data_IF_421224020365
#
_entry.id   IF_421224020365
#
_cell.length_a   1.000
_cell.length_b   1.000
_cell.length_c   1.000
_cell.angle_alpha   90.00
_cell.angle_beta   90.00
_cell.angle_gamma   90.00
#
_symmetry.space_group_name_H-M   'P 1'
#
loop_
_entity.id
_entity.type
_entity.pdbx_description
1 polymer ?
#
# COMPACT_ATOMS: atom_id res chain seq x y z
N UNK A 1 -36.75 -4.79 10.05
CA UNK A 1 -35.67 -6.08 9.64
C UNK A 1 -34.59 -5.85 9.33
N UNK A 2 -33.45 -6.19 9.88
CA UNK A 2 -31.92 -6.12 9.06
C UNK A 2 -32.35 -6.65 7.27
N UNK A 3 -31.95 -6.08 6.41
CA UNK A 3 -32.07 -6.25 5.26
C UNK A 3 -30.85 -7.20 5.13
N UNK A 4 -31.03 -8.18 4.68
CA UNK A 4 -29.71 -9.58 4.61
C UNK A 4 -29.12 -8.64 3.78
N UNK A 5 -27.85 -8.19 3.39
CA UNK A 5 -26.21 -8.74 2.02
C UNK A 5 -26.43 -9.87 2.21
N UNK A 6 -26.43 -9.92 0.94
CA UNK A 6 -26.61 -11.56 0.14
C UNK A 6 -25.17 -12.16 -0.23
N UNK A 7 -24.39 -11.37 -0.03
CA UNK A 7 -23.40 -11.32 -0.07
C UNK A 7 -22.19 -11.39 0.68
N UNK A 8 -22.08 -12.40 0.67
CA UNK A 8 -20.84 -13.10 1.83
C UNK A 8 -19.60 -12.20 2.76
N UNK A 9 -19.31 -12.54 3.71
CA UNK A 9 -18.02 -11.62 3.98
C UNK A 9 -16.84 -11.94 3.61
N UNK A 10 -15.88 -11.13 3.67
CA UNK A 10 -14.45 -11.64 2.94
C UNK A 10 -14.24 -12.84 4.05
N UNK A 11 -13.86 -13.75 3.34
CA UNK A 11 -13.54 -15.20 3.91
C UNK A 11 -11.57 -14.96 4.64
N UNK A 12 -11.43 -14.86 5.72
CA UNK A 12 -10.09 -14.17 6.41
C UNK A 12 -9.52 -15.63 6.96
N UNK A 13 -10.29 -16.69 6.90
CA UNK A 13 -9.71 -18.17 7.88
C UNK A 13 -8.13 -17.99 7.44
N UNK A 14 -7.49 -17.98 6.46
CA UNK A 14 -5.96 -17.88 6.07
C UNK A 14 -5.11 -16.72 6.60
N UNK A 15 -5.94 -15.65 6.81
CA UNK A 15 -4.76 -14.77 6.79
C UNK A 15 -4.98 -14.32 8.89
N UNK A 16 -6.29 -14.69 9.13
CA UNK A 16 -6.57 -14.70 10.87
C UNK A 16 -5.69 -15.64 11.82
N UNK A 17 -4.57 -16.65 10.84
CA UNK A 17 -3.39 -16.96 11.83
C UNK A 17 -2.90 -16.22 12.56
N UNK A 18 -2.77 -16.94 13.94
CA UNK A 18 -1.86 -16.22 15.40
C UNK A 18 -0.43 -17.27 15.10
N UNK A 19 0.52 -16.86 15.44
CA UNK A 19 1.87 -17.49 16.11
C UNK A 19 2.51 -16.98 17.14
N UNK A 20 2.68 -18.29 18.00
CA UNK A 20 3.09 -18.03 19.36
C UNK A 20 4.04 -17.16 19.64
N UNK A 21 4.37 -16.04 20.05
CA UNK A 21 5.08 -14.73 20.72
C UNK A 21 5.97 -15.21 21.28
N UNK A 22 6.56 -16.43 21.75
CA UNK A 22 7.28 -16.43 22.80
C UNK A 22 8.67 -15.97 23.09
N UNK A 23 9.25 -15.85 21.85
CA UNK A 23 10.59 -15.64 22.24
C UNK A 23 11.01 -14.16 21.46
N UNK A 24 10.00 -13.10 21.26
CA UNK A 24 10.25 -12.02 20.66
C UNK A 24 10.51 -10.84 21.60
N UNK A 25 11.39 -10.44 21.04
CA UNK A 25 11.79 -8.98 21.54
C UNK A 25 11.09 -8.04 21.09
N UNK A 26 10.45 -7.35 22.40
CA UNK A 26 9.36 -5.97 22.37
C UNK A 26 10.09 -4.63 23.24
N UNK A 27 10.10 -3.40 22.50
CA UNK A 27 10.10 -2.55 23.14
C UNK A 27 9.24 -2.00 23.60
N UNK A 28 8.62 -1.20 25.07
CA UNK A 28 7.65 -0.78 25.86
C UNK A 28 7.14 0.32 24.62
N UNK A 29 5.75 0.04 24.80
CA UNK A 29 4.60 0.65 24.33
C UNK A 29 4.50 2.04 24.49
N UNK A 30 4.63 3.30 23.31
CA UNK A 30 4.62 4.33 23.42
C UNK A 30 5.71 5.17 22.55
N UNK A 31 5.77 6.26 22.87
CA UNK A 31 6.33 6.70 21.64
C UNK A 31 7.76 8.13 22.13
N UNK A 32 8.13 7.94 22.45
CA UNK A 32 9.49 8.58 23.44
C UNK A 32 11.00 8.79 22.45
N UNK A 33 11.83 9.69 23.28
CA UNK A 33 12.85 9.91 22.71
C UNK A 33 14.00 8.68 23.02
N UNK A 34 13.88 8.07 24.23
CA UNK A 34 14.75 6.58 24.53
C UNK A 34 13.84 5.83 24.14
N UNK A 35 12.48 5.17 23.21
CA UNK A 35 12.45 4.34 22.59
C UNK A 35 13.05 4.31 21.05
N UNK A 36 13.01 6.12 20.48
CA UNK A 36 13.25 6.27 19.42
C UNK A 36 14.99 5.48 19.20
N UNK A 37 15.63 6.29 20.29
CA UNK A 37 17.09 5.94 20.43
C UNK A 37 17.52 4.34 20.73
N UNK A 38 16.35 3.89 21.30
CA UNK A 38 16.42 2.49 21.37
C UNK A 38 16.59 1.38 19.84
N UNK A 39 15.23 2.01 18.84
CA UNK A 39 15.21 1.43 17.67
C UNK A 39 16.53 1.90 16.99
N UNK A 40 17.26 3.19 16.87
CA UNK A 40 18.10 3.48 16.21
C UNK A 40 19.53 2.66 16.41
N UNK A 41 19.64 1.89 18.34
CA UNK A 41 21.02 1.49 18.83
C UNK A 41 20.45 -0.16 18.17
N UNK A 42 19.32 -0.27 18.01
CA UNK A 42 18.97 -1.97 17.88
C UNK A 42 19.01 -2.43 15.94
N UNK A 43 19.06 -1.16 15.21
CA UNK A 43 19.15 -1.08 14.16
C UNK A 43 20.42 -0.98 13.53
N UNK A 44 21.57 -0.08 14.42
CA UNK A 44 22.76 0.05 14.32
C UNK A 44 23.05 1.74 13.12
N UNK A 45 21.96 2.50 13.32
CA UNK A 45 21.37 3.57 12.65
C UNK A 45 22.92 3.81 12.43
N UNK A 46 23.47 5.36 11.05
CA UNK A 46 24.09 5.80 11.18
C UNK A 46 23.82 6.98 11.58
N UNK A 47 24.77 8.14 12.02
CA UNK A 47 24.67 9.23 12.90
C UNK A 47 23.62 10.05 12.09
N UNK A 48 23.68 10.35 10.75
CA UNK A 48 22.81 11.13 10.45
C UNK A 48 20.93 10.23 10.37
N UNK A 49 21.17 9.23 10.67
CA UNK A 49 20.14 9.05 10.92
C UNK A 49 19.38 8.72 12.16
N UNK A 50 20.02 8.19 13.00
CA UNK A 50 19.93 8.83 14.47
C UNK A 50 19.32 9.90 14.62
N UNK A 51 20.22 11.19 14.21
CA UNK A 51 19.51 12.18 14.12
C UNK A 51 18.36 12.65 13.47
N UNK A 52 18.00 12.28 12.37
CA UNK A 52 16.95 12.25 11.40
C UNK A 52 15.94 11.66 12.23
N UNK A 53 15.82 10.79 13.19
CA UNK A 53 14.81 9.87 13.88
C UNK A 53 14.38 10.61 15.14
N UNK A 54 15.22 11.55 15.38
CA UNK A 54 14.87 12.42 16.99
C UNK A 54 14.16 13.70 16.01
N UNK A 55 14.59 14.10 15.03
CA UNK A 55 13.84 15.27 14.46
C UNK A 55 12.71 14.92 13.77
N UNK A 56 12.42 13.41 13.98
CA UNK A 56 11.17 13.10 13.22
C UNK A 56 10.04 13.60 14.31
N UNK A 57 10.88 12.71 15.34
CA UNK A 57 9.56 12.75 16.61
C UNK A 57 9.16 14.27 17.04
N UNK A 58 10.59 15.33 17.22
CA UNK A 58 10.04 16.46 17.20
C UNK A 58 9.10 17.13 16.31
N UNK A 59 9.16 16.67 14.97
CA UNK A 59 8.27 17.06 14.19
C UNK A 59 6.85 16.64 14.49
N UNK A 60 7.39 15.22 14.92
CA UNK A 60 5.59 14.37 15.48
C UNK A 60 5.06 15.31 16.61
N UNK A 61 5.82 15.16 17.64
CA UNK A 61 4.85 16.12 19.36
C UNK A 61 4.15 17.37 18.42
N UNK A 62 5.26 18.03 17.73
CA UNK A 62 4.69 19.44 17.32
C UNK A 62 2.85 19.27 16.57
N UNK A 63 3.50 18.48 15.82
CA UNK A 63 2.27 18.06 14.68
C UNK A 63 0.82 17.66 15.31
N UNK A 64 -0.37 18.52 14.68
CA UNK A 64 -1.41 18.19 14.67
C UNK A 64 -2.14 16.13 14.15
N UNK A 65 -3.20 15.96 14.58
CA UNK A 65 -3.45 15.01 14.08
C UNK A 65 -4.40 15.24 12.31
N UNK A 66 -4.19 14.47 11.24
CA UNK A 66 -4.96 15.20 10.59
C UNK A 66 -6.61 14.85 10.06
N UNK A 67 -7.10 16.18 9.87
CA UNK A 67 -9.07 16.31 10.34
C UNK A 67 -9.30 15.74 9.06
N UNK A 68 -9.17 15.39 8.13
CA UNK A 68 -9.43 15.63 6.35
C UNK A 68 -9.98 13.84 6.35
N UNK A 69 -9.73 12.99 6.84
CA UNK A 69 -10.15 11.49 6.96
C UNK A 69 -11.01 11.20 8.03
N UNK A 70 -11.51 9.82 7.98
CA UNK A 70 -12.13 9.27 9.12
C UNK A 70 -11.66 9.55 10.58
N UNK A 71 -12.82 9.65 11.60
CA UNK A 71 -11.92 9.25 13.19
C UNK A 71 -10.94 8.32 13.55
N UNK A 72 -9.89 8.70 14.39
CA UNK A 72 -8.96 7.83 14.29
C UNK A 72 -9.07 7.51 16.11
N UNK A 73 -10.23 8.26 16.81
CA UNK A 73 -9.80 8.20 18.23
C UNK A 73 -9.64 6.74 18.93
N UNK A 74 -9.99 5.99 18.21
CA UNK A 74 -9.59 4.27 19.07
C UNK A 74 -8.15 3.90 18.61
N UNK A 75 -6.96 4.70 18.04
CA UNK A 75 -6.15 4.77 18.06
C UNK A 75 -4.93 5.26 19.08
N UNK A 76 -4.70 4.96 20.37
CA UNK A 76 -3.53 5.21 21.19
C UNK A 76 -2.25 4.81 21.14
N UNK A 77 -1.86 5.97 20.67
CA UNK A 77 0.25 5.78 20.51
C UNK A 77 0.60 5.29 22.02
N UNK A 78 0.08 5.81 23.14
CA UNK A 78 0.50 5.13 24.62
C UNK A 78 0.81 3.62 24.44
N UNK A 79 -0.58 3.05 24.12
CA UNK A 79 -0.45 1.62 23.79
C UNK A 79 0.14 0.87 22.73
N UNK A 80 0.63 1.67 21.83
CA UNK A 80 1.23 0.79 20.68
C UNK A 80 2.75 0.59 20.44
N UNK A 81 3.08 -0.58 20.41
CA UNK A 81 4.47 -0.90 20.67
C UNK A 81 4.83 -0.92 19.28
N UNK A 82 5.69 0.00 19.03
CA UNK A 82 6.56 0.69 17.57
C UNK A 82 7.44 -0.14 17.42
N UNK A 83 8.30 -1.39 18.17
CA UNK A 83 9.66 -2.42 17.58
C UNK A 83 8.89 -3.84 17.98
N UNK A 84 8.95 -4.80 17.17
CA UNK A 84 8.72 -5.95 17.62
C UNK A 84 9.77 -7.01 16.66
N UNK A 85 11.07 -7.11 17.43
CA UNK A 85 11.76 -8.42 16.60
C UNK A 85 11.59 -9.95 17.28
N UNK A 86 11.53 -10.40 15.94
CA UNK A 86 11.01 -11.85 16.44
C UNK A 86 12.23 -12.52 16.62
N UNK A 87 12.46 -14.01 17.36
CA UNK A 87 13.49 -14.58 17.60
C UNK A 87 14.02 -15.11 16.18
N UNK A 88 14.67 -14.50 15.23
CA UNK A 88 15.06 -15.08 13.95
C UNK A 88 16.17 -14.17 13.70
N UNK A 89 16.63 -14.68 12.64
CA UNK A 89 17.62 -13.47 11.56
C UNK A 89 17.23 -13.72 9.93
N UNK A 90 17.69 -12.76 9.62
CA UNK A 90 17.20 -12.72 7.43
C UNK A 90 17.99 -14.07 7.11
N UNK A 91 17.23 -14.73 5.94
CA UNK A 91 17.84 -16.13 5.67
C UNK A 91 17.69 -15.88 4.19
N UNK A 92 18.44 -16.04 3.23
CA UNK A 92 18.54 -15.81 2.33
C UNK A 92 18.13 -17.94 1.65
N UNK A 93 17.60 -18.83 2.35
CA UNK A 93 16.98 -19.84 2.63
C UNK A 93 15.67 -20.15 3.24
N UNK A 94 14.85 -20.35 2.25
CA UNK A 94 13.31 -20.87 3.42
C UNK A 94 13.38 -21.83 4.02
N UNK A 95 14.24 -22.84 4.04
CA UNK A 95 14.46 -23.79 4.77
C UNK A 95 14.89 -23.27 6.12
N UNK A 96 15.66 -22.22 6.25
CA UNK A 96 16.59 -21.71 7.69
C UNK A 96 15.27 -20.35 8.41
N UNK A 97 14.48 -20.81 7.52
CA UNK A 97 13.40 -19.44 8.64
C UNK A 97 12.48 -20.58 9.28
N UNK A 98 12.25 -19.84 10.84
CA UNK A 98 11.11 -20.59 11.75
C UNK A 98 9.76 -21.26 11.26
N UNK A 99 9.89 -22.03 12.15
CA UNK A 99 8.74 -23.28 11.27
C UNK A 99 7.65 -22.63 11.25
N UNK A 100 7.27 -22.07 12.35
CA UNK A 100 6.31 -20.69 12.69
C UNK A 100 5.30 -20.58 11.85
N UNK A 101 6.57 -19.23 12.22
CA UNK A 101 7.04 -17.99 10.73
C UNK A 101 6.47 -18.29 9.22
N UNK A 102 7.80 -19.90 8.94
CA UNK A 102 7.54 -20.22 7.61
C UNK A 102 6.29 -20.78 7.25
N UNK A 103 5.21 -21.65 8.22
CA UNK A 103 4.23 -22.33 7.70
C UNK A 103 2.85 -20.73 8.03
N UNK A 104 3.12 -20.01 8.38
CA UNK A 104 2.15 -19.04 8.23
C UNK A 104 2.87 -18.24 6.69
N UNK A 105 3.89 -17.97 6.25
CA UNK A 105 3.97 -17.41 4.57
C UNK A 105 3.55 -18.75 3.74
N UNK A 106 3.78 -20.34 4.02
CA UNK A 106 3.47 -21.23 3.06
C UNK A 106 1.90 -21.23 3.53
N UNK A 107 0.96 -21.39 4.38
CA UNK A 107 -0.36 -20.94 3.80
C UNK A 107 -1.02 -19.14 3.14
N UNK A 108 0.14 -18.36 3.19
CA UNK A 108 -0.11 -17.34 2.60
C UNK A 108 0.46 -17.45 0.93
N UNK A 109 0.51 -18.64 0.82
CA UNK A 109 1.09 -18.98 -0.86
C UNK A 109 2.61 -18.20 -1.27
N UNK A 110 3.67 -17.25 -0.57
CA UNK A 110 4.13 -16.78 -0.86
C UNK A 110 5.44 -17.85 -1.32
N UNK A 111 5.79 -18.63 -0.82
CA UNK A 111 7.17 -19.75 -1.18
C UNK A 111 6.35 -19.92 -2.57
N UNK A 112 5.49 -20.77 -3.25
CA UNK A 112 4.45 -21.06 -4.19
C UNK A 112 4.96 -19.73 -5.29
N UNK A 113 4.33 -18.59 -4.89
CA UNK A 113 4.80 -17.41 -5.93
C UNK A 113 6.33 -17.63 -6.34
N UNK A 114 6.48 -16.82 -5.12
CA UNK A 114 8.33 -17.33 -5.74
C UNK A 114 8.98 -18.15 -6.74
N UNK A 115 8.58 -19.18 -6.38
CA UNK A 115 9.09 -20.65 -7.26
C UNK A 115 8.38 -20.19 -8.44
N UNK A 116 7.35 -19.69 -8.79
CA UNK A 116 6.51 -19.96 -10.25
C UNK A 116 6.70 -18.95 -11.30
N UNK A 117 6.57 -17.33 -10.18
CA UNK A 117 5.85 -16.10 -10.80
C UNK A 117 6.79 -14.89 -10.46
N UNK A 118 7.29 -15.18 -9.51
CA UNK A 118 8.79 -13.76 -9.29
C UNK A 118 10.37 -13.72 -9.75
N UNK A 119 10.84 -12.63 -9.59
CA UNK A 119 11.99 -12.45 -9.68
C UNK A 119 13.21 -12.34 -8.61
N UNK A 120 11.88 -11.86 -7.66
CA UNK A 120 12.56 -11.65 -6.10
C UNK A 120 11.40 -11.82 -4.94
N UNK A 121 11.70 -12.23 -3.90
CA UNK A 121 10.48 -12.05 -2.74
C UNK A 121 11.97 -11.57 -1.83
N UNK A 122 11.04 -10.77 -1.22
CA UNK A 122 11.51 -10.25 0.88
C UNK A 122 9.72 -10.23 1.26
N UNK A 123 10.30 -11.18 2.34
CA UNK A 123 9.20 -11.51 3.19
C UNK A 123 9.52 -10.83 4.89
N UNK A 124 9.10 -9.97 5.07
CA UNK A 124 9.01 -9.17 6.73
C UNK A 124 7.97 -9.80 7.71
N UNK A 125 8.39 -10.04 8.97
CA UNK A 125 7.38 -10.49 9.84
C UNK A 125 7.73 -9.17 11.04
N UNK A 126 6.61 -9.12 11.35
CA UNK A 126 7.12 -7.77 12.44
C UNK A 126 7.60 -6.53 11.96
N UNK A 127 8.53 -6.26 12.53
CA UNK A 127 9.41 -5.23 12.82
C UNK A 127 10.56 -5.48 11.32
N UNK A 128 11.15 -6.85 11.46
CA UNK A 128 12.09 -7.42 10.78
C UNK A 128 11.64 -8.57 9.34
N UNK A 129 12.78 -8.00 8.25
CA UNK A 129 13.07 -8.77 7.17
C UNK A 129 13.56 -10.51 7.28
N UNK A 130 13.00 -11.42 7.62
CA UNK A 130 12.93 -12.68 8.02
C UNK A 130 13.42 -13.48 6.44
N UNK A 131 13.12 -13.42 5.50
CA UNK A 131 13.42 -14.03 4.33
C UNK A 131 13.55 -12.90 3.20
N UNK A 132 14.65 -13.09 2.63
CA UNK A 132 15.12 -12.65 1.44
C UNK A 132 16.04 -13.21 0.14
N UNK A 133 14.76 -12.92 -1.20
CA UNK A 133 15.84 -14.04 -2.02
C UNK A 133 15.83 -13.11 -3.45
N UNK A 134 16.27 -13.20 -4.33
CA UNK A 134 16.53 -12.33 -5.78
C UNK A 134 17.17 -13.71 -6.97
N UNK A 135 16.74 -13.61 -7.88
CA UNK A 135 17.35 -14.57 -9.04
C UNK A 135 18.51 -13.99 -9.29
N UNK A 136 19.12 -15.12 -9.73
CA UNK A 136 20.64 -14.44 -9.77
C UNK A 136 20.78 -14.00 -11.27
N UNK A 137 19.83 -14.47 -12.14
CA UNK A 137 19.71 -13.64 -13.36
C UNK A 137 19.30 -12.28 -13.65
N UNK A 138 18.29 -11.59 -12.45
CA UNK A 138 17.91 -10.55 -12.30
C UNK A 138 19.35 -10.07 -11.68
N UNK A 139 19.92 -10.20 -10.55
CA UNK A 139 21.12 -9.53 -9.95
C UNK A 139 22.18 -9.51 -10.69
N UNK A 140 22.47 -10.50 -11.93
CA UNK A 140 23.65 -10.45 -12.61
C UNK A 140 23.47 -9.20 -13.56
N UNK A 141 22.38 -8.34 -13.91
CA UNK A 141 21.70 -7.35 -14.84
C UNK A 141 22.37 -6.15 -13.87
N UNK A 142 22.44 -6.44 -12.75
CA UNK A 142 23.06 -4.95 -11.69
C UNK A 142 21.54 -4.82 -10.93
N UNK A 143 20.95 -5.51 -10.70
CA UNK A 143 19.19 -4.80 -9.81
C UNK A 143 19.60 -5.28 -9.01
N UNK A 144 19.42 -4.38 -8.12
CA UNK A 144 19.51 -4.47 -6.29
C UNK A 144 18.01 -4.36 -5.94
N UNK A 145 18.01 -5.49 -5.00
CA UNK A 145 16.91 -5.74 -3.87
C UNK A 145 17.25 -6.57 -3.27
N UNK A 146 17.25 -5.48 -1.46
CA UNK A 146 17.24 -6.06 -0.08
C UNK A 146 16.73 -5.26 0.75
N UNK A 147 16.98 -5.54 2.11
CA UNK A 147 16.27 -4.76 2.69
C UNK A 147 16.72 -3.02 2.98
N UNK A 148 16.42 -2.46 2.98
CA UNK A 148 16.45 -0.98 3.07
C UNK A 148 17.50 -0.56 4.55
N UNK A 149 17.92 -1.61 5.39
CA UNK A 149 18.76 -1.22 6.49
C UNK A 149 20.19 -1.52 6.41
N UNK A 150 20.61 -2.61 5.96
CA UNK A 150 21.31 -3.35 5.06
C UNK A 150 22.22 -2.56 3.85
N UNK A 151 21.29 -2.08 2.96
CA UNK A 151 21.86 -1.19 2.02
C UNK A 151 21.91 0.36 2.54
N UNK A 152 21.60 0.73 3.84
CA UNK A 152 22.07 2.01 4.66
C UNK A 152 23.98 1.39 5.05
N UNK A 153 24.09 0.21 4.68
CA UNK A 153 25.38 0.36 5.12
C UNK A 153 26.15 -0.36 3.97
N UNK A 154 25.60 -0.17 3.24
CA UNK A 154 26.38 -0.88 1.91
C UNK A 154 27.20 0.25 0.71
N UNK A 155 27.00 -0.58 -0.45
CA UNK A 155 27.82 0.66 -1.68
C UNK A 155 26.63 1.72 -2.08
N UNK A 156 25.23 1.41 -1.35
CA UNK A 156 24.16 2.21 -1.58
C UNK A 156 23.82 3.35 -0.50
N UNK A 157 24.78 3.25 0.20
CA UNK A 157 24.81 4.38 1.73
C UNK A 157 24.11 5.85 1.46
N UNK A 158 24.85 6.49 -0.02
CA UNK A 158 24.70 7.95 -0.36
C UNK A 158 24.21 7.90 -0.79
N UNK A 159 23.14 6.89 -2.00
CA UNK A 159 22.11 6.61 -2.85
C UNK A 159 20.84 7.30 -1.55
N UNK A 160 20.98 5.91 -0.50
CA UNK A 160 20.08 5.62 0.35
C UNK A 160 19.59 7.52 0.89
N UNK A 161 20.93 7.68 1.56
CA UNK A 161 20.78 9.37 2.36
C UNK A 161 20.55 10.50 1.31
N UNK A 162 20.63 10.44 0.00
CA UNK A 162 20.22 11.21 -0.82
C UNK A 162 18.46 11.17 -1.05
N UNK A 163 18.09 10.18 -1.06
CA UNK A 163 16.45 9.67 -1.56
C UNK A 163 15.49 9.45 -0.33
N UNK A 164 16.02 9.00 0.83
CA UNK A 164 15.21 8.38 2.33
C UNK A 164 14.47 9.78 2.71
N UNK A 165 13.43 9.75 2.55
CA UNK A 165 12.05 10.79 2.73
C UNK A 165 12.25 12.31 2.43
N UNK A 166 12.93 11.82 1.25
CA UNK A 166 13.03 12.97 0.12
C UNK A 166 11.53 13.64 -0.84
N UNK A 167 10.77 12.51 -0.77
CA UNK A 167 9.28 12.65 -1.47
C UNK A 167 8.26 12.57 -0.47
N UNK A 168 8.77 11.92 0.55
CA UNK A 168 7.70 12.30 1.70
C UNK A 168 8.47 13.23 2.89
N UNK A 169 8.39 13.66 3.30
CA UNK A 169 9.16 14.38 4.34
C UNK A 169 7.90 14.28 6.13
N UNK A 170 9.01 14.45 7.10
CA UNK A 170 8.30 14.42 8.26
C UNK A 170 7.18 15.52 8.57
N UNK A 171 7.44 16.59 8.08
CA UNK A 171 6.87 18.02 7.94
C UNK A 171 5.45 17.95 7.44
N UNK A 172 4.80 16.85 6.48
CA UNK A 172 3.81 16.94 5.52
C UNK A 172 2.75 16.34 6.83
N UNK A 173 2.41 15.80 7.34
CA UNK A 173 1.94 15.37 8.22
C UNK A 173 2.37 14.19 9.28
N UNK A 174 1.51 14.27 10.81
CA UNK A 174 1.90 13.73 11.53
C UNK A 174 2.28 12.28 11.55
N UNK A 175 1.52 11.46 11.04
CA UNK A 175 1.76 10.08 10.45
C UNK A 175 3.41 9.95 9.40
N UNK A 176 3.49 10.90 9.01
CA UNK A 176 4.89 10.85 7.97
C UNK A 176 5.81 11.04 9.13
N UNK A 177 5.64 11.77 10.41
CA UNK A 177 6.84 12.22 11.39
C UNK A 177 6.79 10.90 12.12
N UNK A 178 5.65 10.17 12.36
CA UNK A 178 5.72 9.12 13.09
C UNK A 178 6.56 8.03 12.51
N UNK A 179 6.36 7.94 11.33
CA UNK A 179 7.26 7.16 10.07
C UNK A 179 8.46 7.61 10.24
N UNK A 180 9.18 8.67 10.15
CA UNK A 180 10.30 8.91 10.10
C UNK A 180 11.57 8.39 11.84
N UNK A 181 10.50 8.52 13.00
CA UNK A 181 10.90 8.03 13.90
C UNK A 181 11.10 7.34 14.42
N UNK A 182 10.09 6.20 13.99
CA UNK A 182 10.21 4.50 14.26
C UNK A 182 10.32 3.56 12.96
N UNK A 183 10.67 4.07 11.98
CA UNK A 183 10.36 2.70 10.85
C UNK A 183 11.39 1.91 10.95
N UNK A 184 10.86 0.97 10.11
CA UNK A 184 12.15 -0.68 10.64
C UNK A 184 11.58 -1.54 9.68
N UNK A 185 12.43 -1.96 8.83
CA UNK A 185 12.24 -2.77 8.05
C UNK A 185 12.05 -2.27 6.10
N UNK A 186 11.43 -3.07 5.36
CA UNK A 186 11.14 -2.36 4.04
C UNK A 186 12.06 -2.98 3.30
N UNK A 187 11.94 -2.14 1.78
CA UNK A 187 12.74 -2.65 1.09
C UNK A 187 13.52 -1.95 0.01
N UNK A 188 14.74 -1.66 -0.56
CA UNK A 188 15.52 -1.30 -1.47
C UNK A 188 15.44 -1.74 -2.85
N UNK A 189 14.78 -1.14 -3.30
CA UNK A 189 15.17 -1.41 -5.41
C UNK A 189 15.89 -0.76 -5.57
N UNK A 190 16.83 -0.57 -6.31
CA UNK A 190 17.61 -0.08 -7.50
C UNK A 190 17.55 -0.93 -8.91
N UNK A 191 17.11 -0.44 -10.03
CA UNK A 191 17.12 -1.14 -11.82
C UNK A 191 18.10 -0.09 -12.35
N UNK A 192 19.11 -0.93 -13.08
CA UNK A 192 20.03 0.08 -13.44
C UNK A 192 19.34 0.53 -14.80
N UNK A 193 20.12 1.73 -15.51
CA UNK A 193 19.12 2.55 -16.57
C UNK A 193 19.55 0.84 -18.06
N UNK A 194 18.15 1.28 -18.51
CA UNK A 194 17.34 0.58 -19.94
C UNK A 194 17.65 -1.25 -19.31
N UNK A 195 17.66 -1.86 -18.28
CA UNK A 195 17.60 -2.80 -17.50
C UNK A 195 15.73 -3.32 -17.32
N UNK A 196 15.61 -4.49 -17.40
CA UNK A 196 14.37 -4.61 -17.92
C UNK A 196 13.81 -5.40 -17.16
N UNK A 197 13.22 -5.42 -15.98
CA UNK A 197 13.03 -6.75 -15.12
C UNK A 197 11.70 -7.00 -15.52
N UNK A 198 11.10 -8.29 -16.13
CA UNK A 198 9.95 -8.56 -17.04
C UNK A 198 9.02 -9.45 -16.00
N UNK A 199 9.64 -10.39 -15.28
CA UNK A 199 9.45 -10.71 -13.91
C UNK A 199 9.24 -9.82 -12.67
N UNK A 200 8.01 -10.32 -11.73
CA UNK A 200 7.67 -8.55 -10.85
C UNK A 200 8.57 -9.50 -9.62
N UNK A 201 8.78 -8.53 -8.93
CA UNK A 201 9.72 -8.16 -7.63
C UNK A 201 8.65 -8.28 -6.51
N UNK A 202 8.74 -9.05 -5.47
CA UNK A 202 7.96 -8.82 -3.96
C UNK A 202 8.20 -8.74 -2.62
N UNK A 203 7.25 -7.92 -2.16
CA UNK A 203 7.79 -7.89 -0.41
C UNK A 203 6.16 -8.54 -0.18
N UNK A 204 6.54 -8.72 0.97
CA UNK A 204 5.33 -9.23 1.67
C UNK A 204 5.14 -8.75 3.38
N UNK A 205 4.22 -8.50 4.01
CA UNK A 205 4.53 -7.85 5.01
C UNK A 205 3.44 -8.60 5.97
N UNK A 206 3.88 -8.65 7.33
CA UNK A 206 3.11 -9.68 8.28
C UNK A 206 3.20 -9.19 9.42
N UNK A 207 2.29 -8.19 10.12
CA UNK A 207 2.17 -7.89 11.51
C UNK A 207 1.33 -9.10 12.43
N UNK A 208 1.98 -10.27 13.22
CA UNK A 208 1.36 -11.25 13.84
C UNK A 208 1.69 -9.89 15.91
N UNK A 209 1.83 -9.61 16.15
CA UNK A 209 1.62 -8.77 16.71
C UNK A 209 0.55 -7.95 17.71
N UNK A 210 0.32 -8.35 18.68
CA UNK A 210 -1.01 -7.62 18.86
C UNK A 210 -0.48 -6.20 19.64
N UNK A 211 -1.48 -4.99 19.77
CA UNK A 211 -1.20 -3.86 19.87
C UNK A 211 0.30 -3.03 19.71
N UNK A 212 0.54 -3.98 18.30
CA UNK A 212 2.03 -3.33 17.86
C UNK A 212 1.71 -2.68 16.39
N UNK A 213 2.71 -1.46 16.32
CA UNK A 213 2.64 -1.16 14.51
C UNK A 213 3.59 -1.94 14.04
N UNK A 214 3.34 -1.60 12.55
CA UNK A 214 4.49 -1.72 11.42
C UNK A 214 5.04 -0.48 10.24
N UNK A 215 6.29 -0.20 10.43
CA UNK A 215 6.33 0.80 9.63
C UNK A 215 7.77 0.85 8.67
N UNK A 216 7.19 -0.07 8.00
CA UNK A 216 8.55 -0.56 6.95
C UNK A 216 8.23 1.01 5.68
N UNK A 217 9.60 0.66 5.08
CA UNK A 217 10.13 2.26 4.45
C UNK A 217 10.22 1.19 2.52
N UNK A 218 9.64 1.46 2.10
CA UNK A 218 10.13 0.78 0.78
C UNK A 218 11.01 2.07 -0.17
N UNK A 219 12.14 1.91 -0.64
CA UNK A 219 12.55 2.61 -1.28
C UNK A 219 12.94 1.91 -2.93
N UNK A 220 12.28 2.40 -3.77
CA UNK A 220 12.52 2.26 -5.40
C UNK A 220 12.90 2.77 -6.14
N UNK A 221 14.35 2.91 -7.12
CA UNK A 221 14.78 3.67 -7.98
C UNK A 221 14.49 2.85 -8.94
N UNK A 222 13.89 3.70 -10.47
CA UNK A 222 14.28 3.18 -11.88
C UNK A 222 14.63 3.59 -12.60
N UNK A 223 15.92 3.83 -12.99
CA UNK A 223 16.93 4.24 -13.38
C UNK A 223 16.84 4.69 -15.07
N UNK A 224 16.68 5.46 -16.10
CA UNK A 224 16.55 5.64 -17.58
C UNK A 224 16.62 4.78 -18.39
N UNK A 225 15.18 4.64 -19.06
CA UNK A 225 14.61 3.52 -19.81
C UNK A 225 14.43 2.32 -19.55
N UNK A 226 14.68 2.04 -18.24
CA UNK A 226 14.04 0.49 -17.29
C UNK A 226 13.30 0.60 -16.92
N UNK A 227 12.75 -0.86 -16.67
CA UNK A 227 10.95 -1.16 -16.16
C UNK A 227 11.65 -2.08 -15.46
N UNK A 228 10.54 -2.35 -14.27
CA UNK A 228 9.86 -2.87 -13.20
C UNK A 228 8.57 -3.05 -12.89
N UNK A 229 7.93 -3.92 -12.53
CA UNK A 229 6.92 -4.17 -11.32
C UNK A 229 7.35 -4.64 -10.37
N UNK A 230 6.81 -4.04 -9.58
CA UNK A 230 6.86 -4.82 -7.99
C UNK A 230 5.12 -4.63 -7.46
N UNK A 231 5.34 -5.71 -6.30
CA UNK A 231 4.46 -6.09 -5.82
C UNK A 231 4.54 -6.01 -4.05
N UNK A 232 3.45 -5.60 -3.48
CA UNK A 232 3.77 -5.29 -2.05
C UNK A 232 2.37 -5.98 -1.79
N UNK A 233 2.49 -7.02 -0.60
CA UNK A 233 1.75 -7.82 0.10
C UNK A 233 1.12 -7.58 1.46
N UNK A 234 0.29 -7.24 2.34
CA UNK A 234 0.34 -6.74 3.71
C UNK A 234 -0.97 -7.66 3.88
N UNK A 235 -0.61 -8.44 5.08
CA UNK A 235 -1.52 -8.83 6.01
C UNK A 235 -1.73 -8.95 7.58
N UNK A 236 -2.53 -8.88 8.20
CA UNK A 236 -2.25 -9.36 10.02
C UNK A 236 -3.42 -10.02 10.38
N UNK A 237 -3.74 -10.54 11.61
CA UNK A 237 -4.56 -11.70 12.43
C UNK A 237 -5.15 -10.35 13.19
N UNK A 238 -6.86 -11.15 13.56
CA UNK A 238 -7.41 -10.21 13.82
C UNK A 238 -7.44 -10.23 15.15
N UNK A 239 -7.17 -9.01 16.03
CA UNK A 239 -7.28 -9.00 17.51
C UNK A 239 -8.27 -7.85 17.90
N UNK A 240 -8.30 -8.07 19.54
CA UNK A 240 -9.26 -7.44 20.47
C UNK A 240 -8.75 -5.73 20.68
N UNK A 241 -7.59 -5.56 19.86
CA UNK A 241 -6.59 -4.46 20.42
C UNK A 241 -6.04 -3.59 19.04
N UNK A 242 -6.07 -2.69 19.38
CA UNK A 242 -5.53 -1.72 17.94
C UNK A 242 -4.23 -2.15 17.67
N UNK A 243 -4.02 -2.23 16.05
CA UNK A 243 -2.63 -2.31 15.45
C UNK A 243 -2.81 -1.40 14.79
N UNK A 244 -1.40 -0.84 14.49
CA UNK A 244 -1.30 0.54 13.55
C UNK A 244 -0.46 -0.43 12.40
N UNK A 245 -0.72 0.32 11.19
CA UNK A 245 0.14 0.37 9.85
C UNK A 245 0.16 1.75 9.35
N UNK A 246 1.65 2.60 9.67
CA UNK A 246 1.67 4.01 8.71
C UNK A 246 3.52 3.63 8.53
N UNK A 247 3.45 2.64 7.28
CA UNK A 247 4.47 2.74 6.12
C UNK A 247 4.66 4.00 5.04
N UNK A 248 6.05 3.78 4.59
CA UNK A 248 6.53 4.46 3.67
C UNK A 248 7.01 3.86 2.57
N UNK A 249 6.27 4.44 1.19
CA UNK A 249 6.69 4.24 -0.07
C UNK A 249 7.14 5.55 -0.92
N UNK A 250 8.33 5.16 -1.51
CA UNK A 250 9.44 6.67 -2.64
C UNK A 250 9.31 5.87 -3.56
N UNK A 251 9.08 6.20 -4.80
CA UNK A 251 9.40 5.70 -6.46
C UNK A 251 9.81 7.22 -6.60
N UNK A 252 10.78 6.88 -7.55
CA UNK A 252 12.00 7.04 -8.19
C UNK A 252 11.87 6.89 -9.84
N UNK A 253 11.22 7.56 -11.05
CA UNK A 253 10.78 6.73 -11.77
C UNK A 253 11.72 7.72 -12.79
N UNK A 254 12.90 7.15 -13.67
CA UNK A 254 13.80 8.02 -14.40
C UNK A 254 13.32 8.34 -15.66
N UNK A 255 14.00 8.78 -16.51
CA UNK A 255 13.38 9.43 -17.89
C UNK A 255 13.48 8.38 -18.62
N UNK A 256 12.52 8.28 -19.39
CA UNK A 256 11.24 7.09 -20.51
C UNK A 256 11.38 5.48 -19.48
N UNK A 257 11.79 5.19 -17.86
CA UNK A 257 11.64 4.45 -17.07
C UNK A 257 9.59 4.06 -17.13
N UNK A 258 9.77 3.25 -16.32
CA UNK A 258 8.38 2.65 -16.10
C UNK A 258 8.51 1.95 -15.30
N UNK A 259 7.82 1.95 -14.05
CA UNK A 259 7.75 1.26 -12.61
C UNK A 259 6.25 1.27 -12.56
N UNK A 260 5.44 -0.05 -12.23
CA UNK A 260 4.17 -0.68 -12.03
C UNK A 260 4.37 -1.19 -10.27
N UNK A 261 3.78 -0.57 -9.43
CA UNK A 261 3.36 -0.61 -8.04
C UNK A 261 1.90 -1.35 -7.98
N UNK A 262 2.28 -2.53 -7.24
CA UNK A 262 0.73 -3.52 -7.24
C UNK A 262 0.46 -3.52 -5.57
N UNK A 263 -0.34 -2.86 -5.39
CA UNK A 263 -0.46 -3.37 -3.44
C UNK A 263 -1.97 -4.17 -3.55
N UNK A 264 -1.51 -5.11 -2.56
CA UNK A 264 -3.12 -5.88 -2.00
C UNK A 264 -2.83 -5.73 -0.19
N UNK A 265 -3.69 -4.72 0.60
CA UNK A 265 -4.39 -4.67 1.41
C UNK A 265 -5.07 -5.26 2.50
N UNK A 266 -4.57 -6.51 2.85
CA UNK A 266 -5.30 -7.14 3.57
C UNK A 266 -5.12 -7.32 5.28
N UNK A 267 -5.46 -6.24 6.07
CA UNK A 267 -5.14 -6.25 7.32
C UNK A 267 -6.61 -6.42 8.06
N UNK A 268 -6.35 -6.74 9.13
CA UNK A 268 -8.01 -7.16 9.61
C UNK A 268 -8.29 -6.37 10.18
N UNK A 269 -9.47 -6.29 10.68
CA UNK A 269 -10.54 -5.27 10.99
C UNK A 269 -10.17 -4.15 12.39
N UNK A 270 -9.25 -4.54 12.77
CA UNK A 270 -8.82 -3.65 14.14
C UNK A 270 -7.49 -2.78 13.96
N UNK A 271 -7.32 -2.81 12.74
CA UNK A 271 -5.78 -2.09 11.82
C UNK A 271 -6.23 -0.85 11.41
N UNK A 272 -5.34 0.20 11.93
CA UNK A 272 -5.51 1.49 11.73
C UNK A 272 -4.61 1.61 10.34
N UNK A 273 -4.97 1.70 9.07
CA UNK A 273 -3.90 1.70 8.19
C UNK A 273 -3.90 3.18 7.81
N UNK A 274 -2.19 4.09 7.88
CA UNK A 274 -1.96 5.34 7.85
C UNK A 274 -1.09 5.57 7.19
N UNK A 275 -0.85 4.78 5.90
CA UNK A 275 0.47 4.40 5.03
C UNK A 275 0.60 5.41 3.90
N UNK A 276 1.64 5.99 3.53
CA UNK A 276 2.04 7.47 2.57
C UNK A 276 2.37 6.94 1.36
N UNK A 277 2.25 7.16 0.42
CA UNK A 277 3.31 6.42 -1.20
C UNK A 277 3.08 7.66 -2.09
N UNK A 278 4.42 8.06 -2.35
CA UNK A 278 4.79 8.99 -3.32
C UNK A 278 5.56 8.46 -4.41
N UNK A 279 5.38 8.79 -5.77
CA UNK A 279 6.07 9.03 -7.05
C UNK A 279 6.70 9.88 -7.04
N UNK A 280 8.12 10.08 -8.13
CA UNK A 280 8.45 11.18 -8.51
C UNK A 280 8.81 10.46 -10.39
N UNK A 281 8.36 11.32 -11.28
CA UNK A 281 7.86 11.00 -12.45
C UNK A 281 9.06 12.10 -13.27
N UNK A 282 10.01 11.68 -14.33
CA UNK A 282 11.05 12.16 -14.87
C UNK A 282 10.56 12.29 -16.48
N UNK A 283 10.96 13.05 -16.85
CA UNK A 283 10.94 13.04 -18.65
C UNK A 283 10.23 11.50 -19.18
N UNK A 284 9.29 11.87 -19.85
CA UNK A 284 8.39 10.56 -20.62
C UNK A 284 8.94 9.46 -19.48
N UNK A 285 8.71 9.48 -18.27
CA UNK A 285 8.65 8.44 -17.28
C UNK A 285 7.14 7.73 -17.35
N UNK A 286 6.99 6.57 -16.71
CA UNK A 286 5.33 6.37 -16.52
C UNK A 286 5.77 5.60 -15.34
N UNK A 287 4.56 6.34 -14.21
CA UNK A 287 4.03 5.16 -12.80
C UNK A 287 2.81 4.78 -13.25
N UNK A 288 2.55 3.24 -13.19
CA UNK A 288 1.53 2.79 -12.85
C UNK A 288 1.21 2.20 -10.99
N UNK A 289 -0.10 2.92 -10.60
CA UNK A 289 -0.43 2.29 -9.42
C UNK A 289 -1.62 0.99 -9.60
N UNK A 290 -1.45 -0.37 -9.03
CA UNK A 290 -2.57 -0.83 -8.82
C UNK A 290 -2.70 -1.19 -7.48
N UNK A 291 -4.07 -1.05 -7.23
CA UNK A 291 -4.23 -1.24 -5.43
C UNK A 291 -5.65 -2.18 -5.18
N UNK A 292 -5.95 -2.84 -4.31
CA UNK A 292 -6.64 -3.65 -3.47
C UNK A 292 -6.77 -3.46 -1.86
N UNK A 293 -7.50 -2.59 -1.34
CA UNK A 293 -7.89 -2.56 -0.10
C UNK A 293 -8.75 -3.02 0.35
N UNK A 294 -8.56 -4.11 1.18
CA UNK A 294 -9.66 -4.76 1.43
C UNK A 294 -8.89 -5.27 3.28
N UNK A 295 -10.23 -5.09 4.15
CA UNK A 295 -10.13 -5.04 5.55
C UNK A 295 -9.63 -3.19 6.49
N UNK A 296 -8.46 -3.68 7.55
CA UNK A 296 -8.48 -2.45 8.14
C UNK A 296 -9.87 -1.73 9.14
N UNK A 297 -9.76 -1.25 9.86
CA UNK A 297 -11.18 -0.28 10.99
C UNK A 297 -11.28 0.89 10.34
N UNK A 298 -9.71 1.66 10.16
CA UNK A 298 -9.99 3.12 9.01
C UNK A 298 -8.53 3.17 8.68
N UNK A 299 -8.64 3.24 7.00
CA UNK A 299 -7.87 3.42 6.31
C UNK A 299 -7.98 4.94 5.78
N UNK A 300 -6.36 5.46 5.31
CA UNK A 300 -6.02 6.88 5.22
C UNK A 300 -4.59 6.05 3.52
N UNK A 301 -5.37 6.22 2.64
CA UNK A 301 -4.21 5.46 1.43
C UNK A 301 -4.57 6.38 0.30
N UNK A 302 -3.88 7.16 0.15
CA UNK A 302 -3.56 8.50 -1.33
C UNK A 302 -1.97 9.03 -1.50
N UNK A 303 -2.03 7.63 -2.64
CA UNK A 303 -0.89 7.74 -3.56
C UNK A 303 -0.91 9.12 -4.21
N UNK A 304 0.47 9.73 -4.26
CA UNK A 304 0.83 10.64 -4.61
C UNK A 304 2.15 10.80 -5.80
N UNK A 305 1.62 11.40 -7.19
CA UNK A 305 2.68 11.23 -8.29
C UNK A 305 3.16 12.44 -8.27
N UNK A 306 4.45 13.20 -8.95
CA UNK A 306 4.71 13.92 -9.27
C UNK A 306 5.03 14.22 -10.57
N UNK A 307 4.82 14.57 -11.73
CA UNK A 307 4.48 14.37 -13.09
C UNK A 307 5.69 15.69 -13.52
N UNK A 308 7.15 15.62 -12.67
CA UNK A 308 8.03 16.19 -12.79
C UNK A 308 8.87 16.63 -14.50
N UNK A 309 8.75 15.76 -15.35
CA UNK A 309 9.11 16.01 -16.62
C UNK A 309 8.22 16.02 -17.54
N UNK A 310 8.66 16.21 -18.72
CA UNK A 310 7.52 16.72 -20.23
C UNK A 310 7.24 15.48 -20.33
N UNK A 311 5.96 15.03 -19.90
CA UNK A 311 5.40 14.20 -21.35
C UNK A 311 5.06 13.03 -20.16
N UNK A 312 5.69 13.31 -18.93
CA UNK A 312 5.54 11.95 -17.71
C UNK A 312 4.09 11.63 -17.63
N UNK A 313 3.79 10.34 -17.02
CA UNK A 313 2.19 10.09 -17.11
C UNK A 313 2.25 8.88 -15.56
N UNK A 314 0.93 9.30 -15.38
CA UNK A 314 0.48 8.40 -14.37
C UNK A 314 -0.49 7.21 -14.40
N UNK A 315 -0.92 6.47 -14.07
CA UNK A 315 -1.80 5.68 -14.27
C UNK A 315 -2.46 5.14 -12.57
N UNK A 316 -3.79 5.46 -12.07
CA UNK A 316 -4.07 4.26 -11.30
C UNK A 316 -5.05 3.74 -11.37
N UNK A 317 -5.37 2.53 -10.96
CA UNK A 317 -6.61 1.59 -10.95
C UNK A 317 -6.39 0.95 -9.53
N UNK A 318 -8.00 1.06 -8.86
CA UNK A 318 -8.31 0.61 -7.55
C UNK A 318 -9.07 0.34 -7.11
N UNK A 319 -9.42 -0.86 -6.48
CA UNK A 319 -10.89 -1.38 -5.65
C UNK A 319 -10.56 -1.46 -4.40
N UNK A 320 -11.72 -0.75 -3.53
CA UNK A 320 -11.69 -0.65 -2.36
C UNK A 320 -13.17 -1.85 -1.93
N UNK A 321 -13.00 -2.77 -0.61
CA UNK A 321 -14.71 -3.03 -0.32
C UNK A 321 -14.57 -2.46 1.43
N UNK A 322 -15.47 -1.74 1.61
CA UNK A 322 -15.49 -1.54 2.89
C UNK A 322 -16.83 -2.28 3.55
N UNK A 323 -16.45 -3.08 4.50
CA UNK A 323 -17.69 -4.09 5.21
C UNK A 323 -18.40 -3.43 6.48
N UNK A 324 -19.30 -4.35 7.52
CA UNK A 324 -19.21 -3.78 8.95
C UNK A 324 -17.88 -3.31 9.59
N UNK A 325 -18.52 -2.22 9.99
CA UNK A 325 -17.25 -1.52 11.22
C UNK A 325 -16.12 -0.97 10.54
N UNK A 326 -15.67 -0.84 9.00
CA UNK A 326 -15.37 -0.17 8.49
C UNK A 326 -15.17 1.01 7.70
N UNK A 327 -14.59 1.88 7.82
CA UNK A 327 -14.19 2.97 7.29
C UNK A 327 -13.30 3.28 6.08
N UNK A 328 -13.06 3.42 5.33
CA UNK A 328 -12.08 3.23 4.10
C UNK A 328 -12.02 4.57 3.20
N UNK A 329 -10.97 5.37 3.92
CA UNK A 329 -10.79 6.40 2.86
C UNK A 329 -9.46 6.34 2.18
N UNK A 330 -9.48 6.45 0.78
CA UNK A 330 -8.86 5.89 -0.25
C UNK A 330 -8.44 7.25 -1.57
N UNK A 331 -8.09 7.47 -2.19
CA UNK A 331 -7.73 8.68 -3.08
C UNK A 331 -6.25 8.08 -3.44
N UNK A 332 -6.48 9.71 -4.96
CA UNK A 332 -5.30 9.81 -5.50
C UNK A 332 -4.68 11.03 -5.76
N UNK A 333 -3.49 11.10 -5.41
CA UNK A 333 -3.23 12.63 -6.15
C UNK A 333 -2.48 12.58 -6.80
N UNK A 334 -2.34 13.59 -7.74
CA UNK A 334 -1.85 14.26 -9.24
C UNK A 334 -1.22 15.48 -8.89
N UNK A 335 0.59 15.78 -9.43
CA UNK A 335 0.37 16.77 -9.29
C UNK A 335 1.34 17.06 -10.64
N UNK A 336 0.52 17.52 -12.21
CA UNK A 336 1.11 17.86 -13.20
C UNK A 336 2.15 19.02 -12.99
N UNK A 337 3.40 19.07 -13.07
CA UNK A 337 4.12 20.18 -13.02
C UNK A 337 5.45 20.40 -14.49
N UNK A 338 5.18 19.51 -15.34
CA UNK A 338 5.34 19.99 -16.51
C UNK A 338 4.46 19.66 -17.70
N UNK A 339 5.51 20.38 -18.93
CA UNK A 339 4.34 19.92 -20.22
C UNK A 339 4.00 18.57 -20.58
N UNK A 340 2.70 18.59 -21.38
CA UNK A 340 2.30 17.18 -22.18
C UNK A 340 2.46 16.04 -20.89
N UNK A 341 2.01 16.04 -19.32
CA UNK A 341 1.50 15.11 -18.81
C UNK A 341 0.43 14.71 -18.61
N UNK A 342 0.26 13.40 -18.42
CA UNK A 342 -0.89 12.47 -18.57
C UNK A 342 -0.89 11.75 -17.52
N UNK A 343 -2.26 12.06 -16.79
CA UNK A 343 -2.90 11.14 -15.61
C UNK A 343 -4.44 10.62 -16.26
N UNK A 344 -4.48 8.91 -15.67
CA UNK A 344 -5.39 8.55 -16.01
C UNK A 344 -5.74 7.80 -14.19
N UNK A 345 -7.02 8.07 -13.83
CA UNK A 345 -7.65 7.23 -12.11
C UNK A 345 -8.85 6.75 -12.50
N UNK A 346 -8.83 5.42 -12.63
CA UNK A 346 -10.38 4.49 -12.30
C UNK A 346 -10.44 3.94 -10.78
N UNK A 347 -11.50 4.30 -10.18
CA UNK A 347 -11.46 3.51 -8.80
C UNK A 347 -12.93 3.37 -9.01
N UNK A 348 -12.88 1.98 -8.04
CA UNK A 348 -13.95 1.35 -7.82
C UNK A 348 -14.23 1.13 -6.51
N UNK A 349 -15.44 1.19 -5.79
CA UNK A 349 -15.61 0.71 -4.23
C UNK A 349 -16.70 0.15 -4.35
N UNK A 350 -16.85 -1.10 -3.48
CA UNK A 350 -18.04 -1.32 -2.67
C UNK A 350 -17.89 -1.44 -1.32
N UNK A 351 -19.14 -0.88 -0.95
CA UNK A 351 -19.67 -1.10 0.28
C UNK A 351 -21.01 -1.90 0.95
N UNK A 352 -20.95 -2.31 2.29
CA UNK A 352 -21.86 -3.14 2.40
C UNK A 352 -21.81 -3.62 3.95
N UNK A 353 -23.05 -3.96 5.08
CA UNK A 353 -23.13 -3.73 6.47
C UNK A 353 -22.93 -2.91 6.54
N UNK A 354 -23.08 -1.47 5.86
CA UNK A 354 -23.06 -0.43 7.15
C UNK A 354 -21.81 0.26 6.74
N UNK A 355 -20.50 -0.71 6.28
CA UNK A 355 -19.14 0.18 5.66
C UNK A 355 -19.37 1.38 4.52
N UNK A 356 -18.47 1.84 4.75
CA UNK A 356 -18.37 3.50 4.62
C UNK A 356 -16.82 3.41 3.66
N UNK A 357 -16.90 3.62 2.69
CA UNK A 357 -15.84 3.58 1.43
C UNK A 357 -16.17 5.18 0.73
N UNK A 358 -14.04 5.73 1.47
CA UNK A 358 -14.45 7.50 0.39
C UNK A 358 -13.43 7.31 -0.66
N UNK A 359 -13.67 8.12 -1.94
CA UNK A 359 -12.94 8.31 -2.52
C UNK A 359 -12.31 9.34 -3.09
N UNK A 360 -11.31 10.28 -2.37
CA UNK A 360 -10.68 11.68 -2.62
C UNK A 360 -10.07 11.49 -3.74
N UNK A 361 -9.77 12.55 -5.11
CA UNK A 361 -9.39 12.75 -6.52
C UNK A 361 -8.69 14.00 -6.16
N UNK A 362 -7.47 14.15 -6.42
CA UNK A 362 -6.45 15.35 -6.49
C UNK A 362 -5.94 15.50 -7.63
N UNK A 363 -6.02 16.41 -8.39
CA UNK A 363 -5.70 16.80 -9.56
C UNK A 363 -5.16 18.39 -9.39
N UNK A 364 -3.82 18.27 -9.47
CA UNK A 364 -3.19 20.01 -9.54
C UNK A 364 -2.28 20.01 -10.48
N UNK A 365 -2.53 21.20 -11.56
CA UNK A 365 -2.10 21.16 -12.88
C UNK A 365 -1.23 22.99 -12.68
N UNK A 366 -0.26 23.06 -12.52
CA UNK A 366 1.00 23.95 -12.06
C UNK A 366 1.01 24.79 -13.60
N UNK A 367 1.34 26.08 -13.38
CA UNK A 367 1.24 27.28 -14.23
C UNK A 367 2.41 26.69 -15.39
N UNK A 368 3.73 25.84 -15.12
CA UNK A 368 4.64 25.12 -15.95
C UNK A 368 4.20 23.95 -16.54
N UNK A 369 2.81 23.61 -16.61
CA UNK A 369 2.17 22.50 -17.13
C UNK A 369 1.14 22.04 -18.46
N UNK A 370 1.43 23.26 -19.57
CA UNK A 370 0.66 23.40 -20.88
C UNK A 370 0.67 21.80 -21.44
N UNK A 371 -0.27 21.82 -22.12
CA UNK A 371 -1.35 20.52 -22.57
C UNK A 371 -1.25 19.36 -21.95
N UNK A 372 -1.02 19.47 -20.76
CA UNK A 372 -1.60 18.36 -19.51
C UNK A 372 -2.93 17.59 -19.84
N UNK A 373 -2.90 16.50 -19.48
CA UNK A 373 -4.18 15.80 -19.41
C UNK A 373 -4.93 14.94 -18.05
N UNK A 374 -5.79 15.04 -17.59
CA UNK A 374 -6.50 14.53 -16.38
C UNK A 374 -7.73 13.73 -16.77
N UNK A 375 -8.15 12.56 -16.42
CA UNK A 375 -9.23 12.04 -16.39
C UNK A 375 -9.32 11.19 -15.24
N UNK A 376 -10.34 11.49 -14.35
CA UNK A 376 -10.79 10.50 -13.16
C UNK A 376 -12.21 9.89 -13.59
N UNK A 377 -12.12 8.84 -13.35
CA UNK A 377 -13.62 7.94 -12.91
C UNK A 377 -13.64 6.75 -12.09
N UNK A 378 -14.87 7.49 -11.25
CA UNK A 378 -14.87 6.66 -10.18
C UNK A 378 -15.95 5.83 -9.81
N UNK A 379 -16.31 4.87 -9.92
CA UNK A 379 -17.65 3.93 -9.68
C UNK A 379 -18.04 3.45 -8.13
N UNK A 380 -18.79 3.42 -7.81
CA UNK A 380 -19.21 3.17 -6.03
C UNK A 380 -20.20 2.47 -6.38
N UNK A 381 -20.41 0.71 -5.73
CA UNK A 381 -21.65 0.01 -5.88
C UNK A 381 -22.11 -0.20 -4.26
N UNK A 382 -23.14 0.27 -3.72
CA UNK A 382 -23.43 -0.04 -2.18
C UNK A 382 -24.64 -1.17 -2.55
N UNK A 383 -24.22 -2.18 -1.20
CA UNK A 383 -25.21 -3.58 -1.51
C UNK A 383 -25.90 -3.44 -0.52
N UNK A 384 -26.64 -2.49 0.34
CA UNK A 384 -27.53 -2.45 0.97
C UNK A 384 -27.47 -1.07 1.15
N UNK A 385 -28.34 -0.58 1.88
CA UNK A 385 -29.48 1.10 2.49
C UNK A 385 -28.72 1.62 3.37
N UNK A 386 -27.68 0.94 4.18
CA UNK A 386 -26.83 1.42 5.38
C UNK A 386 -25.53 1.89 4.92
N UNK A 387 -25.14 0.90 3.79
CA UNK A 387 -23.73 1.37 3.74
C UNK A 387 -23.45 3.05 2.75
N UNK A 388 -22.40 3.27 3.13
CA UNK A 388 -21.91 4.37 2.59
C UNK A 388 -20.92 4.28 1.29
N UNK A 389 -21.02 5.43 0.02
CA UNK A 389 -20.01 5.50 -0.43
C UNK A 389 -19.85 7.62 -0.55
N UNK A 390 -18.84 7.67 -0.51
CA UNK A 390 -18.57 9.18 -0.98
C UNK A 390 -17.17 9.51 -2.03
N UNK A 391 -17.77 10.05 -2.83
CA UNK A 391 -16.72 11.27 -3.63
C UNK A 391 -16.49 12.53 -3.65
N UNK A 392 -15.24 12.24 -3.22
CA UNK A 392 -14.68 13.78 -2.98
C UNK A 392 -13.11 14.37 -3.65
N UNK A 393 -14.04 15.10 -5.57
CA UNK A 393 -12.89 15.96 -6.19
C UNK A 393 -12.75 17.08 -5.86
N UNK A 394 -11.21 17.40 -6.03
CA UNK A 394 -10.55 18.05 -6.32
C UNK A 394 -9.35 18.35 -7.13
N UNK A 395 -10.09 19.95 -8.08
CA UNK A 395 -8.99 20.39 -9.16
C UNK A 395 -8.50 21.75 -8.68
N UNK A 396 -7.20 21.53 -9.00
CA UNK A 396 -5.79 23.09 -8.82
C UNK A 396 -5.80 23.29 -9.97
N UNK A 397 -6.29 23.91 -11.49
CA UNK A 397 -5.82 24.09 -12.84
C UNK A 397 -5.50 25.33 -13.17
N UNK A 398 -4.17 25.29 -13.41
CA UNK A 398 -3.28 27.14 -13.07
C UNK A 398 -3.06 27.05 -14.48
N UNK A 399 -3.05 26.50 -15.58
CA UNK A 399 -3.32 26.46 -16.94
C UNK A 399 -4.52 26.74 -17.60
N UNK A 400 -4.51 27.21 -18.55
CA UNK A 400 -5.54 27.28 -19.64
C UNK A 400 -5.79 26.35 -20.71
N UNK A 401 -4.48 25.54 -20.88
CA UNK A 401 -4.17 24.40 -21.72
C UNK A 401 -3.88 23.92 -20.88
N UNK A 402 -4.96 23.11 -20.33
CA UNK A 402 -5.17 21.45 -19.57
C UNK A 402 -6.37 20.98 -20.18
N UNK A 403 -6.51 20.03 -20.62
CA UNK A 403 -8.31 18.65 -20.58
C UNK A 403 -8.26 18.12 -19.62
N UNK A 404 -9.11 18.64 -18.41
CA UNK A 404 -9.40 17.85 -17.37
C UNK A 404 -10.60 17.18 -17.14
N UNK A 405 -11.25 16.12 -17.16
CA UNK A 405 -12.16 15.33 -16.92
C UNK A 405 -12.72 14.47 -15.46
N UNK A 406 -13.74 14.54 -14.78
CA UNK A 406 -14.08 13.65 -13.79
C UNK A 406 -15.25 13.45 -13.44
N UNK A 407 -15.27 11.76 -13.75
CA UNK A 407 -17.24 11.29 -13.72
C UNK A 407 -16.96 10.18 -12.72
N UNK A 408 -18.24 10.63 -12.02
CA UNK A 408 -18.49 9.78 -10.86
C UNK A 408 -19.84 9.23 -11.00
N UNK A 409 -19.92 7.53 -10.98
CA UNK A 409 -20.97 6.73 -10.55
C UNK A 409 -21.48 6.21 -9.34
N UNK A 410 -22.28 6.54 -8.30
CA UNK A 410 -22.45 5.79 -7.60
C UNK A 410 -23.82 5.80 -7.45
N UNK A 411 -24.06 4.17 -7.46
CA UNK A 411 -25.13 3.36 -7.11
C UNK A 411 -25.79 2.15 -6.15
N UNK A 412 -26.81 1.89 -6.36
CA UNK A 412 -26.88 0.59 -5.46
C UNK A 412 -26.88 -0.48 -6.97
N UNK A 413 -26.90 -2.12 -6.25
CA UNK A 413 -27.23 -2.93 -6.98
C UNK A 413 -28.67 -2.83 -7.49
N UNK A 414 -28.77 -2.81 -8.91
CA UNK A 414 -30.11 -2.44 -9.55
C UNK A 414 -30.83 -4.03 -9.51
N UNK A 415 -32.66 -3.90 -8.49
CA UNK A 415 -32.90 -5.22 -8.80
C UNK A 415 -33.81 -5.18 -10.02
N UNK A 416 -33.56 -4.83 -11.25
CA UNK A 416 -34.27 -5.27 -12.67
C UNK A 416 -32.46 -6.18 -13.11
N UNK A 417 -31.50 -5.84 -12.59
CA UNK A 417 -30.29 -6.73 -13.25
C UNK A 417 -30.48 -7.59 -12.53
N UNK A 418 -30.84 -8.08 -10.93
CA UNK A 418 -30.65 -9.03 -10.40
C UNK A 418 -31.92 -9.79 -11.27
N UNK A 419 -33.34 -9.37 -10.51
CA UNK A 419 -34.69 -10.08 -11.36
C UNK A 419 -34.28 -10.80 -12.87
N UNK A 420 -33.39 -9.74 -13.80
CA UNK A 420 -33.02 -10.52 -14.92
C UNK A 420 -32.13 -11.76 -14.91
N UNK A 421 -30.95 -11.74 -14.08
CA UNK A 421 -29.97 -12.88 -14.23
C UNK A 421 -30.85 -14.11 -13.35
N UNK A 422 -32.23 -13.86 -12.24
CA UNK A 422 -32.68 -14.91 -12.01
C UNK A 422 -33.62 -15.14 -12.85
N UNK A 423 -34.02 -14.42 -13.74
CA UNK A 423 -35.61 -15.29 -14.77
C UNK A 423 -33.93 -15.90 -15.86
N UNK A 424 -32.92 -15.99 -15.40
CA UNK A 424 -31.90 -16.73 -16.53
C UNK A 424 -31.79 -18.23 -15.74
N UNK A 425 -32.15 -18.73 -14.33
CA UNK A 425 -31.96 -19.57 -13.83
C UNK A 425 -31.16 -19.51 -12.31
N UNK A 426 -30.74 -18.07 -12.42
CA UNK A 426 -29.21 -17.76 -10.83
C UNK A 426 -30.61 -17.87 -9.68
N UNK A 427 -30.02 -17.92 -8.96
CA UNK A 427 -30.72 -17.54 -7.10
C UNK A 427 -30.67 -15.94 -7.02
N UNK A 428 -31.07 -15.38 -6.12
CA UNK A 428 -30.66 -13.83 -5.95
C UNK A 428 -29.39 -13.85 -5.50
N UNK A 429 -28.60 -14.76 -4.36
CA UNK A 429 -27.75 -14.65 -3.95
C UNK A 429 -26.32 -15.10 -5.04
N UNK A 430 -26.66 -15.92 -5.87
CA UNK A 430 -25.67 -15.93 -7.19
C UNK A 430 -25.59 -14.73 -8.06
N UNK A 431 -27.20 -14.06 -8.69
CA UNK A 431 -26.89 -13.04 -9.42
C UNK A 431 -26.20 -12.32 -8.86
N UNK A 432 -26.66 -11.62 -7.53
CA UNK A 432 -25.86 -10.68 -6.44
C UNK A 432 -24.15 -10.65 -6.87
N UNK A 433 -23.74 -12.27 -6.41
CA UNK A 433 -22.41 -12.26 -6.19
C UNK A 433 -21.87 -12.13 -7.70
N UNK A 434 -22.40 -12.42 -9.21
CA UNK A 434 -22.14 -12.16 -10.19
C UNK A 434 -21.75 -10.78 -10.62
N UNK A 435 -22.63 -9.73 -10.52
CA UNK A 435 -23.08 -8.12 -10.48
C UNK A 435 -21.46 -7.81 -9.46
N UNK A 436 -21.31 -8.09 -8.22
CA UNK A 436 -20.03 -7.74 -7.76
C UNK A 436 -18.98 -8.11 -8.30
N UNK A 437 -18.99 -9.52 -8.44
CA UNK A 437 -17.77 -10.20 -9.67
C UNK A 437 -17.17 -9.46 -10.63
N UNK A 438 -18.36 -8.99 -11.70
CA UNK A 438 -18.11 -8.24 -12.66
C UNK A 438 -17.92 -6.86 -12.14
N UNK A 439 -17.90 -6.27 -11.77
CA UNK A 439 -17.75 -4.97 -10.94
C UNK A 439 -16.85 -4.90 -10.64
N UNK A 440 -15.62 -6.19 -9.99
CA UNK A 440 -14.22 -6.03 -9.81
C UNK A 440 -13.57 -6.15 -11.00
N UNK A 441 -14.13 -7.04 -11.59
CA UNK A 441 -13.04 -7.94 -12.94
C UNK A 441 -12.05 -7.03 -13.58
N UNK A 442 -12.58 -5.53 -14.19
CA UNK A 442 -11.56 -4.80 -14.52
C UNK A 442 -10.02 -4.64 -13.53
N UNK A 443 -10.55 -4.60 -12.56
CA UNK A 443 -8.95 -4.70 -11.24
C UNK A 443 -8.29 -5.37 -11.24
N UNK A 444 -9.36 -6.86 -11.11
CA UNK A 444 -8.71 -8.03 -10.93
C UNK A 444 -7.47 -8.46 -12.50
N UNK A 445 -8.23 -8.06 -13.38
CA UNK A 445 -7.23 -8.23 -14.81
C UNK A 445 -6.08 -7.39 -15.07
N UNK A 446 -5.45 -6.36 -13.82
CA UNK A 446 -4.31 -5.48 -13.69
C UNK A 446 -3.20 -6.10 -12.75
N UNK A 447 -3.95 -7.54 -12.16
CA UNK A 447 -3.15 -8.14 -10.86
C UNK A 447 -2.42 -9.00 -11.58
N UNK A 448 -1.55 -9.43 -10.81
CA UNK A 448 -1.00 -10.89 -11.24
C UNK A 448 -1.89 -11.96 -10.61
N UNK A 449 -1.76 -13.17 -11.94
CA UNK A 449 -2.28 -13.89 -11.71
C UNK A 449 -2.88 -14.32 -10.09
N UNK A 450 -1.67 -14.94 -9.44
CA UNK A 450 -1.74 -15.05 -8.21
C UNK A 450 -2.87 -14.24 -6.88
N UNK A 451 -2.34 -13.17 -7.22
CA UNK A 451 -3.14 -12.05 -6.73
C UNK A 451 -4.65 -11.88 -7.03
N UNK A 452 -4.61 -11.81 -8.30
CA UNK A 452 -5.97 -12.16 -9.03
C UNK A 452 -6.97 -12.75 -8.48
N UNK A 453 -6.56 -14.08 -8.14
CA UNK A 453 -6.86 -15.22 -7.36
C UNK A 453 -7.76 -14.70 -6.23
N UNK A 454 -6.82 -14.32 -5.06
CA UNK A 454 -6.51 -13.92 -4.05
C UNK A 454 -7.86 -12.95 -3.83
N UNK A 455 -7.66 -11.54 -4.10
CA UNK A 455 -8.90 -10.80 -4.71
C UNK A 455 -10.29 -11.14 -5.22
N UNK A 456 -10.07 -12.29 -6.23
CA UNK A 456 -11.55 -12.89 -6.35
C UNK A 456 -11.87 -13.54 -5.33
N UNK A 457 -11.22 -14.56 -4.48
CA UNK A 457 -11.51 -15.40 -3.42
C UNK A 457 -12.21 -14.47 -2.19
N UNK A 458 -11.35 -12.97 -2.24
CA UNK A 458 -11.61 -12.11 -0.95
C UNK A 458 -13.04 -11.44 -1.38
N UNK A 459 -13.66 -11.33 -2.91
CA UNK A 459 -14.66 -10.47 -3.48
C UNK A 459 -16.39 -11.72 -3.47
N UNK A 460 -15.93 -13.08 -3.73
CA UNK A 460 -16.56 -13.83 -3.98
C UNK A 460 -17.69 -13.76 -2.20
#
# INVERSE_FOLDING_TARGET
>A
MEEKTYVADIDRTVYDIKDDEKDAYKLQAGLTPEIVQKISDEKGDPAWMQLFRLQSLQVYNESRVPQWGPPIDGLDMDNIVTYVRPNTKMSAKWSDVPKDIKDTFERLGIPQAERKSLAGVGAQYDSELVYHNVREEVAAQGVVYTDLESAMHGPYAEMIQKHFMKLVKPTDHKFAALHGAVWSGGSFVYVPPGVSVTIPLQSYFRLNAPGAGQFEHTLIIVDEGAYLHFIEGCSAPKYNVANLHAGCVELFVGKNAKLRYSTIENWSKNMYNLNTKRALVEEGGTIEWVSGSFGSHVSYLYPMSILKGKGARMEYTGITFAGAGQNLDTGVKVVHAAPETTSVMNARSISKDGGISTFRSSVQVQKTAPGSKSTVSCQSLMLDDISRSDTIPAMDIRTRDADVGHEAKIGRISDDAVFYLMSRGLSEEEARAMIVSGFADDVSKELPLEYAVEMNNLIR
#
